data_IF_511275021026
#
_entry.id   IF_511275021026
#
_cell.length_a   1.000
_cell.length_b   1.000
_cell.length_c   1.000
_cell.angle_alpha   90.00
_cell.angle_beta   90.00
_cell.angle_gamma   90.00
#
_symmetry.space_group_name_H-M   'P 1'
#
loop_
_entity.id
_entity.type
_entity.pdbx_description
1 polymer ?
#
# COMPACT_ATOMS: atom_id res chain seq x y z
N UNK A 1 17.07 -0.43 -26.69
CA UNK A 1 15.59 -0.93 -26.40
C UNK A 1 14.99 -0.93 -25.25
N UNK A 2 15.50 -2.59 -25.43
CA UNK A 2 14.71 -3.90 -24.05
C UNK A 2 14.66 -3.15 -22.94
N UNK A 3 15.32 -2.73 -22.35
CA UNK A 3 16.19 -2.45 -21.00
C UNK A 3 15.15 -0.95 -20.55
N UNK A 4 14.60 -0.19 -21.43
CA UNK A 4 13.79 0.88 -21.16
C UNK A 4 12.39 0.18 -20.90
N UNK A 5 11.89 -0.85 -21.53
CA UNK A 5 10.60 -1.61 -21.53
C UNK A 5 10.76 -2.14 -20.48
N UNK A 6 11.41 -2.97 -20.21
CA UNK A 6 11.88 -3.91 -18.76
C UNK A 6 11.84 -3.08 -17.34
N UNK A 7 12.60 -1.90 -17.31
CA UNK A 7 12.15 -0.60 -16.53
C UNK A 7 11.26 -0.28 -16.19
N UNK A 8 10.23 0.08 -17.14
CA UNK A 8 8.85 0.55 -17.13
C UNK A 8 7.75 -0.78 -16.75
N UNK A 9 8.38 -1.96 -17.16
CA UNK A 9 7.62 -2.75 -16.63
C UNK A 9 7.50 -3.37 -14.69
N UNK A 10 8.82 -3.14 -14.76
CA UNK A 10 9.16 -3.08 -13.63
C UNK A 10 8.44 -1.94 -12.41
N UNK A 11 8.20 -0.60 -12.88
CA UNK A 11 7.68 0.83 -12.53
C UNK A 11 6.53 0.07 -12.16
N UNK A 12 5.26 -0.83 -13.02
CA UNK A 12 4.10 -0.94 -13.35
C UNK A 12 3.46 -2.23 -12.15
N UNK A 13 4.54 -2.92 -12.22
CA UNK A 13 4.29 -4.13 -10.89
C UNK A 13 4.19 -3.74 -9.79
N UNK A 14 5.09 -2.85 -9.79
CA UNK A 14 5.24 -2.11 -8.08
C UNK A 14 4.37 -1.06 -7.43
N UNK A 15 3.74 -0.77 -8.68
CA UNK A 15 2.46 0.17 -8.66
C UNK A 15 1.57 -0.49 -8.32
N UNK A 16 0.90 -1.86 -8.87
CA UNK A 16 -0.22 -2.47 -9.42
C UNK A 16 -0.02 -3.38 -7.96
N UNK A 17 0.98 -3.56 -7.31
CA UNK A 17 0.76 -4.38 -6.11
C UNK A 17 0.42 -3.06 -4.76
N UNK A 18 1.24 -1.75 -4.92
CA UNK A 18 1.32 -1.00 -3.78
C UNK A 18 -0.42 -0.49 -3.95
N UNK A 19 -1.29 -0.49 -5.31
CA UNK A 19 -2.51 0.16 -5.28
C UNK A 19 -3.57 -1.09 -4.86
N UNK A 20 -3.26 -2.62 -5.04
CA UNK A 20 -3.64 -3.48 -4.19
C UNK A 20 -3.94 -3.71 -3.18
N UNK A 21 -2.76 -2.90 -2.21
CA UNK A 21 -2.48 -3.31 -1.16
C UNK A 21 -3.47 -1.52 -0.37
N UNK A 22 -3.54 -0.93 -1.04
CA UNK A 22 -3.76 0.54 -0.74
C UNK A 22 -5.69 0.47 -0.81
N UNK A 23 -5.88 -0.48 -1.55
CA UNK A 23 -7.71 -0.12 -2.23
C UNK A 23 -7.49 0.89 -3.23
N UNK A 24 -6.70 1.15 -4.11
CA UNK A 24 -6.65 1.84 -4.88
C UNK A 24 -6.90 1.11 -6.41
N UNK A 25 -7.24 2.38 -7.37
CA UNK A 25 -6.64 2.00 -8.88
C UNK A 25 -5.48 2.20 -9.47
N UNK A 26 -4.46 1.47 -9.92
CA UNK A 26 -3.46 1.74 -10.87
C UNK A 26 -3.59 2.87 -11.93
N UNK A 27 -2.86 3.85 -11.78
CA UNK A 27 -2.78 4.68 -12.76
C UNK A 27 -2.21 4.00 -14.01
N UNK A 28 -2.85 4.37 -15.44
CA UNK A 28 -2.44 3.75 -16.87
C UNK A 28 -1.48 4.91 -17.09
N UNK A 29 -0.37 3.86 -17.44
CA UNK A 29 0.64 4.43 -18.12
C UNK A 29 0.90 4.48 -19.60
N UNK A 30 0.71 4.93 -20.29
CA UNK A 30 0.52 3.92 -21.79
C UNK A 30 2.31 4.17 -22.76
N UNK A 31 1.80 2.77 -23.52
CA UNK A 31 3.14 2.40 -24.13
C UNK A 31 3.78 2.94 -25.56
N UNK A 32 2.75 3.32 -26.29
CA UNK A 32 2.67 4.09 -27.31
C UNK A 32 2.32 5.38 -27.70
N UNK A 33 3.30 6.49 -27.94
CA UNK A 33 4.67 5.73 -27.97
C UNK A 33 5.07 5.82 -26.76
N UNK A 34 6.46 5.52 -26.84
CA UNK A 34 6.91 4.77 -25.70
C UNK A 34 7.08 6.53 -23.98
N UNK A 35 6.47 6.40 -23.13
CA UNK A 35 6.84 7.46 -22.53
C UNK A 35 7.60 8.59 -22.40
N UNK A 36 7.61 10.20 -21.81
CA UNK A 36 8.45 10.62 -22.04
C UNK A 36 9.33 10.37 -20.36
N UNK A 37 10.60 10.81 -20.43
CA UNK A 37 11.43 10.98 -19.19
C UNK A 37 10.89 12.11 -18.58
N UNK A 38 10.00 12.63 -18.55
CA UNK A 38 9.15 13.75 -17.56
C UNK A 38 7.98 12.51 -17.23
N UNK A 39 7.71 11.88 -17.81
CA UNK A 39 6.09 10.84 -17.40
C UNK A 39 6.44 10.18 -16.29
N UNK A 40 7.43 9.42 -17.22
CA UNK A 40 8.76 8.15 -16.55
C UNK A 40 8.70 8.54 -15.20
N UNK A 41 8.99 10.02 -14.76
CA UNK A 41 9.72 10.44 -13.33
C UNK A 41 8.73 11.09 -12.70
N UNK A 42 7.37 11.95 -13.33
CA UNK A 42 6.23 11.41 -12.71
C UNK A 42 5.35 10.06 -11.92
N UNK A 43 5.80 9.29 -12.81
CA UNK A 43 5.36 7.74 -12.23
C UNK A 43 6.13 7.16 -10.96
N UNK A 44 7.12 7.26 -11.31
CA UNK A 44 7.84 7.29 -9.90
C UNK A 44 8.07 8.00 -8.78
N UNK A 45 7.65 9.16 -8.54
CA UNK A 45 7.19 10.07 -7.78
C UNK A 45 5.62 9.66 -7.24
N UNK A 46 4.61 9.54 -8.15
CA UNK A 46 3.36 8.57 -7.67
C UNK A 46 3.74 7.37 -6.78
N UNK A 47 4.50 6.23 -7.32
CA UNK A 47 4.82 4.82 -6.29
C UNK A 47 5.73 5.35 -5.16
N UNK A 48 6.28 6.43 -5.18
CA UNK A 48 7.26 7.18 -4.21
C UNK A 48 5.71 7.45 -2.87
N UNK A 49 5.21 7.71 -3.51
CA UNK A 49 3.72 8.71 -2.73
C UNK A 49 2.89 7.31 -2.29
N UNK A 50 2.78 6.26 -2.87
CA UNK A 50 1.94 5.00 -2.62
C UNK A 50 2.36 3.97 -1.34
N UNK A 51 3.75 4.56 -1.25
CA UNK A 51 4.92 3.57 -0.74
C UNK A 51 5.03 4.46 0.86
N UNK A 52 5.28 5.98 1.07
CA UNK A 52 4.70 6.18 1.83
C UNK A 52 3.59 6.22 2.26
N UNK A 53 2.49 6.20 2.00
CA UNK A 53 0.96 6.03 2.36
C UNK A 53 1.03 4.47 2.97
N UNK A 54 1.43 3.61 2.56
CA UNK A 54 1.51 2.39 2.66
C UNK A 54 1.89 2.18 4.24
N UNK A 55 3.72 2.83 4.52
CA UNK A 55 4.09 3.12 5.60
C UNK A 55 3.13 3.83 6.54
N UNK A 56 2.69 4.67 5.93
CA UNK A 56 1.93 5.79 6.96
C UNK A 56 0.30 4.95 7.64
N UNK A 57 -0.49 4.07 6.64
CA UNK A 57 -1.30 3.38 7.30
C UNK A 57 -0.47 2.31 8.07
N UNK A 58 0.35 1.66 8.12
CA UNK A 58 0.84 0.46 8.54
C UNK A 58 1.33 0.97 10.11
N UNK A 59 1.96 2.40 10.34
CA UNK A 59 2.38 2.59 11.44
C UNK A 59 0.85 3.49 12.26
N UNK A 60 -0.43 4.02 11.60
CA UNK A 60 -1.76 3.98 12.49
C UNK A 60 -2.20 3.28 12.44
N UNK A 61 -1.96 1.79 12.02
CA UNK A 61 -2.93 0.47 12.19
C UNK A 61 -2.55 -0.18 13.58
N UNK A 62 -0.94 -0.49 13.33
CA UNK A 62 -0.49 -0.65 14.55
C UNK A 62 -0.09 0.24 15.79
N UNK A 63 -0.06 1.60 16.09
CA UNK A 63 -0.70 2.29 16.84
C UNK A 63 -2.36 2.28 17.22
N UNK A 64 -3.09 2.39 16.61
CA UNK A 64 -4.71 1.89 16.92
C UNK A 64 -4.91 0.47 17.44
N UNK A 65 -3.95 -0.49 16.55
CA UNK A 65 -4.43 -1.78 17.57
C UNK A 65 -4.01 -2.28 18.87
N UNK A 66 -2.59 -1.27 19.22
CA UNK A 66 -2.15 -1.00 20.50
C UNK A 66 -3.11 -0.85 21.37
N UNK A 67 -3.89 0.57 21.24
CA UNK A 67 -4.59 1.31 21.93
C UNK A 67 -5.66 0.56 22.17
N UNK A 68 -6.51 0.14 21.30
CA UNK A 68 -7.91 -1.27 21.06
C UNK A 68 -7.29 -2.15 22.18
N UNK A 69 -6.26 -2.84 21.74
CA UNK A 69 -6.50 -4.31 22.79
C UNK A 69 -5.92 -3.82 24.38
N UNK A 70 -5.15 -2.76 25.07
CA UNK A 70 -5.71 -1.86 25.57
C UNK A 70 -6.93 -1.87 26.68
N UNK A 71 -7.55 -1.48 25.59
CA UNK A 71 -9.05 -0.67 26.10
C UNK A 71 -10.11 -2.41 26.38
N UNK A 72 -9.79 -3.47 25.92
CA UNK A 72 -10.01 -4.77 24.99
C UNK A 72 -9.39 -5.23 26.82
N UNK A 73 -8.70 -5.02 26.99
CA UNK A 73 -8.28 -5.79 28.63
C UNK A 73 -8.98 -5.21 29.88
N UNK A 74 -8.90 -3.57 29.52
CA UNK A 74 -9.15 -3.00 31.11
C UNK A 74 -10.78 -3.49 30.76
N UNK A 75 -11.79 -3.30 29.27
CA UNK A 75 -13.25 -4.03 29.60
C UNK A 75 -13.27 -5.20 29.98
N UNK A 76 -12.10 -6.36 30.17
CA UNK A 76 -12.36 -7.67 30.05
C UNK A 76 -12.91 -8.18 29.00
N UNK A 77 -12.90 -7.75 27.98
CA UNK A 77 -14.36 -8.40 26.41
C UNK A 77 -13.67 -9.59 25.76
N UNK A 78 -13.85 -10.17 25.20
CA UNK A 78 -13.15 -10.72 24.30
C UNK A 78 -14.03 -11.01 22.95
N UNK A 79 -13.09 -10.86 21.86
CA UNK A 79 -12.96 -10.89 20.33
C UNK A 79 -14.12 -11.57 19.72
N UNK A 80 -15.33 -11.16 19.73
CA UNK A 80 -16.52 -11.01 19.11
C UNK A 80 -16.73 -11.71 17.66
N UNK A 81 -16.21 -10.54 16.95
CA UNK A 81 -16.35 -11.30 15.20
C UNK A 81 -15.17 -11.86 14.84
N UNK A 82 -15.54 -12.23 13.44
CA UNK A 82 -13.88 -12.60 12.94
C UNK A 82 -13.30 -11.82 12.37
N UNK A 83 -13.43 -10.24 12.62
CA UNK A 83 -12.94 -9.28 12.09
C UNK A 83 -12.04 -8.68 13.46
N UNK A 84 -12.55 -8.69 14.76
CA UNK A 84 -11.74 -8.71 15.93
C UNK A 84 -11.09 -9.58 16.37
N UNK A 85 -11.20 -10.69 15.91
CA UNK A 85 -10.16 -11.98 16.19
C UNK A 85 -8.70 -12.01 15.44
N UNK A 86 -9.21 -10.89 14.11
CA UNK A 86 -8.31 -11.12 13.05
C UNK A 86 -6.99 -9.76 13.36
N UNK A 87 -7.79 -8.72 14.04
CA UNK A 87 -7.36 -7.50 14.73
C UNK A 87 -6.20 -7.35 15.24
N UNK A 88 -7.27 -8.45 16.62
CA UNK A 88 -6.63 -8.73 17.89
C UNK A 88 -5.03 -9.78 18.03
N UNK A 89 -5.05 -10.61 16.95
CA UNK A 89 -4.21 -12.15 16.75
C UNK A 89 -2.81 -11.12 16.47
N UNK A 90 -1.54 -11.19 17.23
CA UNK A 90 -0.36 -10.32 16.87
C UNK A 90 0.40 -11.00 15.64
N UNK A 91 1.15 -10.58 14.98
CA UNK A 91 1.54 -11.23 13.54
C UNK A 91 2.66 -12.48 14.14
#
# INVERSE_FOLDING_TARGET
MPVRVDELNKLRKKQLELCNNLGKEPKILKDSPLPLSEEIEEFKKHIEKLEVEKFNRLEKFISTKEELLDIIKELNIQPSSNFEKKSSCVP
#
